data_IF_555273454112
#
_entry.id   IF_555273454112
#
_cell.length_a   1.000
_cell.length_b   1.000
_cell.length_c   1.000
_cell.angle_alpha   90.00
_cell.angle_beta   90.00
_cell.angle_gamma   90.00
#
_symmetry.space_group_name_H-M   'P 1'
#
loop_
_entity.id
_entity.type
_entity.pdbx_description
1 polymer ?
#
# COMPACT_ATOMS: atom_id res chain seq x y z
N UNK A 1 17.05 7.78 -69.31
CA UNK A 1 17.13 8.18 -67.71
C UNK A 1 16.15 8.23 -67.04
N UNK A 2 14.86 8.38 -67.43
CA UNK A 2 13.49 8.53 -66.34
C UNK A 2 12.97 7.24 -65.78
N UNK A 3 13.13 5.98 -67.01
CA UNK A 3 12.57 4.67 -66.25
C UNK A 3 13.72 4.00 -65.19
N UNK A 4 15.00 4.10 -65.43
CA UNK A 4 15.85 3.63 -63.89
C UNK A 4 15.77 4.25 -63.01
N UNK A 5 15.13 5.83 -63.22
CA UNK A 5 15.06 6.45 -61.54
C UNK A 5 13.58 6.24 -61.35
N UNK A 6 12.74 5.82 -62.44
CA UNK A 6 11.54 5.43 -61.45
C UNK A 6 11.59 3.81 -61.10
N UNK A 7 12.20 2.65 -61.64
CA UNK A 7 12.64 1.91 -61.05
C UNK A 7 13.39 2.03 -59.35
N UNK A 8 14.55 2.53 -59.81
CA UNK A 8 14.75 2.77 -58.43
C UNK A 8 14.22 3.49 -57.01
N UNK A 9 13.33 4.31 -57.70
CA UNK A 9 12.56 4.68 -56.48
C UNK A 9 11.52 3.67 -56.10
N UNK A 10 10.88 3.06 -56.83
CA UNK A 10 10.20 1.52 -56.26
C UNK A 10 10.92 0.26 -55.47
N UNK A 11 12.35 0.33 -55.84
CA UNK A 11 12.87 -0.40 -55.28
C UNK A 11 12.93 0.05 -53.77
N UNK A 12 13.74 1.20 -53.80
CA UNK A 12 13.98 2.11 -52.48
C UNK A 12 12.58 1.82 -51.53
N UNK A 13 11.37 2.43 -51.85
CA UNK A 13 10.10 2.12 -51.28
C UNK A 13 10.25 1.16 -50.88
N UNK A 14 10.35 0.02 -51.58
CA UNK A 14 9.80 -1.33 -51.57
C UNK A 14 11.15 -2.32 -50.47
N UNK A 15 12.22 -1.27 -50.16
CA UNK A 15 13.39 -1.75 -49.09
C UNK A 15 12.45 -1.12 -47.66
N UNK A 16 12.36 -0.16 -47.76
CA UNK A 16 12.08 1.09 -46.65
C UNK A 16 10.47 0.09 -45.81
N UNK A 17 9.66 -0.37 -47.44
CA UNK A 17 8.57 -1.40 -46.55
C UNK A 17 8.41 -2.18 -45.66
N UNK A 18 9.15 -3.16 -46.01
CA UNK A 18 9.73 -4.33 -46.16
C UNK A 18 10.73 -4.31 -44.53
N UNK A 19 12.14 -3.13 -44.36
CA UNK A 19 12.13 -2.91 -42.72
C UNK A 19 11.60 -2.50 -41.77
N UNK A 20 10.36 -1.65 -42.06
CA UNK A 20 9.22 -1.11 -41.56
C UNK A 20 8.99 -2.48 -40.83
N UNK A 21 8.27 -2.88 -41.72
CA UNK A 21 7.59 -4.36 -41.33
C UNK A 21 8.42 -5.37 -40.66
N UNK A 22 9.63 -5.48 -40.96
CA UNK A 22 10.29 -6.36 -40.20
C UNK A 22 10.62 -5.40 -38.08
N UNK A 23 10.69 -4.04 -38.33
CA UNK A 23 10.91 -3.36 -37.14
C UNK A 23 9.46 -3.52 -36.37
N UNK A 24 8.42 -3.37 -36.90
CA UNK A 24 6.82 -3.64 -36.49
C UNK A 24 6.57 -4.68 -35.68
N UNK A 25 7.42 -5.81 -36.01
CA UNK A 25 7.17 -7.14 -35.99
C UNK A 25 7.21 -7.62 -34.80
N UNK A 26 9.21 -6.93 -34.88
CA UNK A 26 10.05 -7.38 -34.02
C UNK A 26 9.63 -6.67 -32.42
N UNK A 27 9.44 -5.10 -32.76
CA UNK A 27 8.32 -4.70 -31.84
C UNK A 27 6.78 -5.42 -31.21
N UNK A 28 6.20 -5.96 -31.74
CA UNK A 28 5.21 -6.87 -31.73
C UNK A 28 5.36 -7.74 -30.36
N UNK A 29 6.46 -8.51 -31.41
CA UNK A 29 7.28 -9.77 -30.64
C UNK A 29 7.54 -9.66 -28.82
N UNK A 30 8.14 -8.15 -28.81
CA UNK A 30 9.17 -7.74 -27.54
C UNK A 30 8.21 -7.40 -26.89
N UNK A 31 7.03 -6.86 -26.88
CA UNK A 31 5.49 -6.46 -26.47
C UNK A 31 4.92 -7.54 -25.81
N UNK A 32 4.69 -8.59 -26.77
CA UNK A 32 4.36 -9.79 -26.18
C UNK A 32 4.98 -10.74 -25.09
N UNK A 33 6.04 -10.34 -25.29
CA UNK A 33 7.05 -11.43 -24.48
C UNK A 33 7.11 -10.80 -23.07
N UNK A 34 7.16 -8.73 -23.41
CA UNK A 34 6.95 -8.21 -22.04
C UNK A 34 5.82 -8.68 -21.72
N UNK A 35 4.57 -8.86 -21.70
CA UNK A 35 3.45 -9.09 -21.35
C UNK A 35 3.49 -10.45 -20.94
N UNK A 36 3.70 -11.52 -21.27
CA UNK A 36 3.93 -13.03 -20.87
C UNK A 36 4.54 -12.78 -19.84
N UNK A 37 5.79 -12.20 -20.08
CA UNK A 37 6.94 -12.12 -18.60
C UNK A 37 5.95 -11.07 -17.45
N UNK A 38 5.40 -10.24 -17.57
CA UNK A 38 4.47 -9.84 -16.35
C UNK A 38 3.18 -10.54 -16.06
N UNK A 39 2.62 -10.81 -17.21
CA UNK A 39 1.63 -12.01 -15.94
C UNK A 39 2.11 -13.27 -15.53
N UNK A 40 3.46 -13.80 -15.95
CA UNK A 40 3.88 -14.85 -15.50
C UNK A 40 4.32 -14.37 -13.87
N UNK A 41 5.04 -13.57 -13.27
CA UNK A 41 5.17 -12.47 -12.39
C UNK A 41 4.46 -12.15 -11.09
N UNK A 42 3.03 -11.44 -11.89
CA UNK A 42 2.07 -11.62 -11.28
C UNK A 42 1.65 -12.70 -10.87
N UNK A 43 1.69 -14.00 -11.68
CA UNK A 43 0.72 -15.30 -11.15
C UNK A 43 1.70 -15.60 -10.17
N UNK A 44 3.22 -16.05 -10.06
CA UNK A 44 4.05 -16.20 -9.49
C UNK A 44 4.19 -15.96 -8.40
N UNK A 45 3.86 -14.03 -7.72
CA UNK A 45 3.99 -13.44 -6.74
C UNK A 45 2.29 -14.24 -5.90
N UNK A 46 1.44 -14.06 -6.87
CA UNK A 46 -0.31 -14.50 -6.27
C UNK A 46 -0.22 -16.12 -5.66
N UNK A 47 0.70 -16.52 -5.94
CA UNK A 47 1.11 -18.53 -5.79
C UNK A 47 2.00 -18.06 -4.23
N UNK A 48 2.82 -17.39 -4.32
CA UNK A 48 3.87 -17.41 -3.06
C UNK A 48 2.94 -16.52 -1.96
N UNK A 49 2.29 -15.53 -2.31
CA UNK A 49 1.37 -14.47 -1.16
C UNK A 49 0.85 -15.79 -0.67
N UNK A 50 -0.13 -16.86 -1.29
CA UNK A 50 -1.04 -18.05 -1.07
C UNK A 50 -0.37 -18.99 -0.06
N UNK A 51 0.45 -19.22 -0.30
CA UNK A 51 1.08 -20.57 0.18
C UNK A 51 1.71 -19.96 1.49
N UNK A 52 2.23 -18.60 1.38
CA UNK A 52 3.22 -17.66 2.58
C UNK A 52 1.68 -17.96 3.35
N UNK A 53 0.70 -17.13 3.70
CA UNK A 53 -0.52 -16.40 4.11
C UNK A 53 -0.72 -17.76 4.95
N UNK A 54 -1.27 -19.11 4.37
CA UNK A 54 -1.22 -20.49 5.54
C UNK A 54 -0.88 -20.28 6.38
N UNK A 55 0.70 -20.28 6.07
CA UNK A 55 1.64 -21.12 7.84
C UNK A 55 1.77 -19.65 8.81
N UNK A 56 1.63 -18.23 8.00
CA UNK A 56 1.69 -17.30 9.26
C UNK A 56 0.36 -17.32 10.15
N UNK A 57 -1.39 -17.75 9.53
CA UNK A 57 -2.56 -18.07 9.53
C UNK A 57 -2.47 -19.15 11.17
N UNK A 58 -1.40 -20.22 10.89
CA UNK A 58 -1.41 -21.67 11.42
C UNK A 58 -0.50 -20.71 13.17
N UNK A 59 0.71 -19.92 12.64
CA UNK A 59 1.75 -19.68 13.97
C UNK A 59 0.51 -18.36 14.25
N UNK A 60 -0.16 -17.66 13.91
CA UNK A 60 -0.99 -16.93 14.60
C UNK A 60 -1.53 -17.24 15.61
N UNK A 61 -2.33 -18.65 14.80
CA UNK A 61 -3.36 -19.07 15.54
C UNK A 61 -3.23 -19.90 16.87
N UNK A 62 -1.48 -20.54 16.58
CA UNK A 62 -0.94 -21.32 17.64
C UNK A 62 -0.59 -20.37 18.64
N UNK A 63 -0.40 -19.23 18.57
CA UNK A 63 0.11 -18.33 19.33
C UNK A 63 -1.09 -18.04 20.42
N UNK A 64 -1.99 -17.28 19.55
CA UNK A 64 -3.41 -17.12 20.46
C UNK A 64 -3.77 -18.23 21.27
N UNK A 65 -4.02 -19.57 21.32
CA UNK A 65 -4.29 -20.80 22.00
C UNK A 65 -3.49 -20.63 23.22
N UNK A 66 -2.12 -20.51 22.69
CA UNK A 66 -0.94 -20.73 23.98
C UNK A 66 -1.28 -19.25 24.99
N UNK A 67 -1.76 -18.32 24.39
CA UNK A 67 -1.87 -17.25 25.25
C UNK A 67 -3.04 -17.33 26.17
N UNK A 68 -4.29 -17.87 25.77
CA UNK A 68 -5.51 -18.32 26.07
C UNK A 68 -5.12 -19.09 27.36
N UNK A 69 -4.26 -20.25 26.73
CA UNK A 69 -3.56 -21.38 27.90
C UNK A 69 -3.02 -20.72 29.21
N UNK A 70 -2.10 -20.25 28.90
CA UNK A 70 -1.10 -20.16 29.43
C UNK A 70 -0.42 -18.91 30.22
N UNK A 71 -1.24 -17.69 29.30
CA UNK A 71 -1.10 -16.14 29.83
C UNK A 71 -0.13 -15.55 28.16
N UNK A 72 0.43 -14.32 28.45
CA UNK A 72 1.49 -13.85 27.80
C UNK A 72 2.71 -14.14 27.96
N UNK A 73 3.29 -14.47 26.96
CA UNK A 73 5.03 -14.77 26.95
C UNK A 73 6.19 -13.82 26.28
N UNK A 74 6.90 -13.30 26.78
CA UNK A 74 7.84 -12.35 26.12
C UNK A 74 8.33 -12.59 24.54
N UNK A 75 8.66 -14.24 24.50
CA UNK A 75 9.01 -14.52 23.21
C UNK A 75 8.15 -15.04 22.22
N UNK A 76 6.39 -15.02 22.97
CA UNK A 76 5.23 -15.47 21.81
C UNK A 76 5.34 -14.22 21.08
N UNK A 77 4.89 -12.94 22.04
CA UNK A 77 4.95 -11.23 22.03
C UNK A 77 5.72 -10.99 20.81
N UNK A 78 6.76 -11.74 20.73
CA UNK A 78 8.43 -10.99 19.52
C UNK A 78 7.60 -11.89 18.69
N UNK A 79 7.34 -12.90 18.38
CA UNK A 79 6.78 -13.97 17.15
C UNK A 79 5.68 -13.48 16.64
N UNK A 80 4.59 -12.82 17.64
CA UNK A 80 3.89 -12.57 17.16
C UNK A 80 3.76 -10.84 15.87
N UNK A 81 4.56 -10.19 16.70
CA UNK A 81 4.53 -8.86 16.08
C UNK A 81 5.44 -8.69 14.73
N UNK A 82 6.81 -10.10 14.62
CA UNK A 82 7.27 -10.37 13.55
C UNK A 82 6.28 -10.77 12.56
N UNK A 83 5.19 -11.98 12.90
CA UNK A 83 3.94 -12.34 11.76
C UNK A 83 2.91 -11.57 11.35
N UNK A 84 2.70 -10.72 12.31
CA UNK A 84 1.65 -9.55 11.97
C UNK A 84 2.73 -8.87 11.17
N UNK A 85 4.63 -8.20 11.06
CA UNK A 85 4.71 -7.65 10.25
C UNK A 85 5.12 -8.37 8.29
N UNK A 86 5.27 -9.48 8.73
CA UNK A 86 4.82 -10.41 7.18
C UNK A 86 3.56 -10.57 6.81
N UNK A 87 2.91 -10.67 7.02
CA UNK A 87 1.53 -10.71 6.97
C UNK A 87 0.91 -9.29 6.57
N UNK A 88 1.53 -8.27 6.89
CA UNK A 88 1.35 -6.84 5.87
C UNK A 88 1.88 -6.70 4.96
N UNK A 89 3.39 -7.37 4.95
CA UNK A 89 3.88 -7.44 3.48
C UNK A 89 3.45 -7.96 2.49
N UNK A 90 2.97 -8.95 2.70
CA UNK A 90 2.21 -9.96 1.75
C UNK A 90 0.75 -10.00 1.60
N UNK A 91 0.18 -9.02 2.25
CA UNK A 91 -1.04 -8.98 2.01
C UNK A 91 -1.37 -7.96 1.03
N UNK A 92 -0.18 -6.74 1.07
CA UNK A 92 0.09 -5.60 -0.21
C UNK A 92 0.45 -6.06 -1.40
N UNK A 93 1.25 -7.29 -1.46
CA UNK A 93 1.44 -7.85 -2.62
C UNK A 93 0.50 -8.37 -3.01
N UNK A 94 -0.26 -9.36 -2.38
CA UNK A 94 -1.67 -9.57 -2.55
C UNK A 94 -2.70 -8.70 -3.48
N UNK A 95 -2.68 -7.46 -2.89
CA UNK A 95 -3.72 -6.46 -3.37
C UNK A 95 -2.89 -6.46 -4.87
N UNK A 96 -2.02 -6.26 -4.99
CA UNK A 96 -1.15 -5.63 -6.11
C UNK A 96 -1.16 -6.32 -7.06
N UNK A 97 -1.85 -8.18 -6.82
CA UNK A 97 -1.38 -8.77 -8.11
C UNK A 97 -3.12 -9.20 -8.13
N UNK A 98 -4.16 -9.06 -7.01
CA UNK A 98 -5.26 -9.45 -7.53
C UNK A 98 -6.65 -8.28 -7.98
N UNK A 99 -5.87 -7.31 -8.50
CA UNK A 99 -6.12 -5.92 -8.21
C UNK A 99 -7.57 -5.71 -9.36
N UNK A 100 -6.94 -6.47 -10.79
CA UNK A 100 -7.58 -6.69 -11.75
C UNK A 100 -8.77 -7.88 -11.92
N UNK A 101 -8.70 -8.49 -10.81
CA UNK A 101 -9.88 -9.64 -10.88
C UNK A 101 -11.11 -9.86 -9.71
N UNK A 102 -10.91 -9.10 -8.90
CA UNK A 102 -11.45 -9.26 -7.39
C UNK A 102 -12.41 -7.77 -7.79
N UNK A 103 -13.99 -7.74 -7.67
CA UNK A 103 -14.71 -6.83 -7.18
C UNK A 103 -14.65 -6.30 -5.59
N UNK A 104 -14.33 -5.04 -5.36
CA UNK A 104 -14.92 -5.00 -3.81
C UNK A 104 -15.60 -3.85 -3.79
N UNK A 105 -16.60 -4.66 -3.46
CA UNK A 105 -18.06 -3.93 -3.24
C UNK A 105 -17.65 -2.71 -1.35
N UNK A 106 -18.47 -1.56 -1.97
CA UNK A 106 -18.79 -0.52 -1.18
C UNK A 106 -19.59 -1.01 0.08
N UNK A 107 -19.15 -0.51 1.36
CA UNK A 107 -19.86 -0.47 2.02
C UNK A 107 -19.71 1.03 2.97
N UNK A 108 -20.77 0.99 3.83
CA UNK A 108 -20.58 1.84 4.78
C UNK A 108 -19.87 1.70 6.03
N UNK A 109 -18.81 2.05 6.31
CA UNK A 109 -18.33 1.92 7.32
C UNK A 109 -17.98 3.15 8.94
N UNK A 110 -17.95 2.77 9.74
CA UNK A 110 -17.80 3.63 10.67
C UNK A 110 -16.52 3.67 10.85
N UNK A 111 -15.46 5.33 10.74
CA UNK A 111 -14.11 4.91 10.65
C UNK A 111 -13.61 4.88 11.66
N UNK A 112 -14.17 5.70 13.06
CA UNK A 112 -13.82 5.27 14.23
C UNK A 112 -13.61 4.48 15.03
N UNK A 113 -14.54 3.52 14.80
CA UNK A 113 -14.70 1.73 15.20
C UNK A 113 -13.54 0.58 14.17
N UNK A 114 -13.35 1.24 13.07
CA UNK A 114 -12.61 0.77 11.88
C UNK A 114 -11.18 0.89 12.29
N UNK A 115 -10.68 2.32 12.78
CA UNK A 115 -9.22 2.39 12.95
C UNK A 115 -8.83 2.15 14.78
N UNK A 116 -9.91 1.78 15.33
CA UNK A 116 -10.07 1.29 16.65
C UNK A 116 -9.39 -0.05 16.75
N UNK A 117 -10.32 -0.84 15.50
CA UNK A 117 -9.89 -2.39 16.13
C UNK A 117 -8.37 -2.38 15.06
N UNK A 118 -8.08 -1.48 14.20
CA UNK A 118 -6.45 -1.65 13.40
C UNK A 118 -5.42 -1.27 14.74
N UNK A 119 -5.79 -0.26 15.44
CA UNK A 119 -5.04 0.11 16.37
C UNK A 119 -4.53 -0.87 17.86
N UNK A 120 -5.60 -1.44 18.03
CA UNK A 120 -5.80 -3.17 18.86
C UNK A 120 -4.92 -4.14 18.25
N UNK A 121 -4.96 -4.39 16.65
CA UNK A 121 -4.27 -5.03 16.47
C UNK A 121 -2.61 -4.73 16.08
N UNK A 122 -2.17 -3.68 16.24
CA UNK A 122 -0.75 -3.03 16.12
C UNK A 122 -0.09 -2.67 17.28
N UNK A 123 -1.04 -2.92 18.94
CA UNK A 123 -1.09 -2.31 19.74
C UNK A 123 0.72 -3.05 19.97
N UNK A 124 0.35 -4.28 19.95
CA UNK A 124 1.87 -4.89 20.78
C UNK A 124 3.25 -5.31 19.71
N UNK A 125 2.61 -4.79 18.77
CA UNK A 125 3.96 -3.87 17.71
C UNK A 125 4.56 -2.45 18.17
N UNK A 126 3.50 -2.04 18.79
CA UNK A 126 3.89 -0.35 19.39
C UNK A 126 4.87 -0.61 20.14
N UNK A 127 3.83 -1.54 21.64
CA UNK A 127 4.63 -2.18 22.79
C UNK A 127 6.13 -2.54 22.54
N UNK A 128 6.23 -3.26 21.52
CA UNK A 128 7.86 -3.60 21.29
C UNK A 128 8.55 -2.38 21.13
N UNK A 129 8.11 -1.78 20.39
CA UNK A 129 9.14 -1.02 19.52
C UNK A 129 8.78 0.82 20.63
N UNK A 130 8.62 0.42 21.34
CA UNK A 130 8.38 1.19 22.71
C UNK A 130 7.74 2.50 22.21
N UNK A 131 6.18 2.68 21.50
CA UNK A 131 6.05 3.59 20.85
C UNK A 131 4.22 3.21 21.62
N UNK A 132 3.73 4.60 21.33
CA UNK A 132 2.23 4.13 22.27
C UNK A 132 1.22 4.92 21.11
N UNK A 133 0.20 5.01 21.16
CA UNK A 133 -0.83 5.26 20.08
C UNK A 133 -1.80 6.01 21.44
N UNK A 134 -1.91 7.17 20.51
CA UNK A 134 -3.19 8.13 20.94
C UNK A 134 -4.08 8.25 20.04
N UNK A 135 -5.58 7.68 20.82
CA UNK A 135 -6.55 8.44 19.62
C UNK A 135 -7.51 9.26 20.09
N UNK A 136 -7.50 10.79 19.15
CA UNK A 136 -8.63 11.44 19.49
C UNK A 136 -9.62 11.56 18.38
N UNK A 137 -11.06 11.87 18.94
CA UNK A 137 -12.24 11.57 17.53
C UNK A 137 -12.92 12.53 18.66
N UNK A 138 -13.48 13.96 17.77
CA UNK A 138 -13.89 14.73 18.13
C UNK A 138 -15.64 14.48 17.45
N UNK A 139 -15.68 13.10 17.10
CA UNK A 139 -17.52 12.89 16.89
C UNK A 139 -17.41 11.75 17.46
N UNK A 140 -18.98 11.59 17.13
CA UNK A 140 -19.61 9.89 17.52
C UNK A 140 -19.29 9.18 16.62
N UNK A 141 -19.90 9.31 15.51
CA UNK A 141 -19.48 8.86 14.18
C UNK A 141 -19.20 9.62 13.38
N UNK A 142 -18.25 8.80 12.59
CA UNK A 142 -17.72 9.09 11.15
C UNK A 142 -17.99 8.34 10.23
N UNK A 143 -19.48 8.19 9.67
CA UNK A 143 -20.02 7.38 8.84
C UNK A 143 -19.14 7.58 7.08
N UNK A 144 -18.36 6.46 6.36
CA UNK A 144 -17.78 6.83 5.12
C UNK A 144 -17.89 5.27 4.13
N UNK A 145 -18.49 5.70 3.13
CA UNK A 145 -18.71 4.66 1.88
C UNK A 145 -17.47 4.29 1.24
N UNK A 146 -17.03 3.28 1.07
CA UNK A 146 -15.80 2.45 0.65
C UNK A 146 -15.28 0.94 1.15
N UNK A 147 -15.01 0.58 0.39
CA UNK A 147 -14.45 -0.95 0.15
C UNK A 147 -13.59 -1.22 1.57
N UNK A 148 -13.83 -1.97 2.66
CA UNK A 148 -13.36 -2.26 3.50
C UNK A 148 -11.21 -2.51 3.57
N UNK A 149 -11.41 -3.35 2.54
CA UNK A 149 -10.01 -3.60 1.93
C UNK A 149 -9.38 -2.77 1.82
N UNK A 150 -9.91 -2.00 0.58
CA UNK A 150 -9.08 -0.58 0.33
C UNK A 150 -8.70 0.37 1.69
N UNK A 151 -9.76 0.87 2.52
CA UNK A 151 -9.31 1.37 3.87
C UNK A 151 -8.60 0.73 4.62
N UNK A 152 -8.79 -0.56 4.87
CA UNK A 152 -7.61 -1.38 5.48
C UNK A 152 -6.28 -0.82 5.49
N UNK A 153 -5.95 -1.04 3.86
CA UNK A 153 -4.50 -0.92 3.44
C UNK A 153 -4.04 0.15 3.34
N UNK A 154 -5.30 1.61 2.90
CA UNK A 154 -5.16 2.59 4.00
C UNK A 154 -4.22 3.03 4.78
N UNK A 155 -4.76 2.68 6.27
CA UNK A 155 -4.91 2.42 7.40
C UNK A 155 -3.38 1.75 7.89
N UNK A 156 -3.58 0.84 7.43
CA UNK A 156 -2.37 -0.31 8.04
C UNK A 156 -0.97 0.23 7.62
N UNK A 157 -1.16 1.06 6.62
CA UNK A 157 -0.10 1.10 5.70
C UNK A 157 0.67 2.75 6.33
N UNK A 158 -0.43 3.13 6.81
CA UNK A 158 0.02 5.02 7.76
C UNK A 158 0.46 4.28 9.27
N UNK A 159 0.21 3.32 9.82
CA UNK A 159 -0.09 2.75 11.03
C UNK A 159 1.51 2.78 10.61
N UNK A 160 2.27 1.33 10.14
CA UNK A 160 3.08 0.54 9.63
C UNK A 160 4.27 1.47 9.50
N UNK A 161 3.85 2.72 9.03
CA UNK A 161 5.15 3.44 8.35
C UNK A 161 5.38 4.25 10.04
N UNK A 162 4.06 4.76 10.61
CA UNK A 162 4.35 5.87 11.87
C UNK A 162 5.24 4.42 13.03
N UNK A 163 4.97 3.42 13.16
CA UNK A 163 5.69 2.46 14.04
C UNK A 163 7.26 2.33 13.76
N UNK A 164 7.15 2.64 12.22
CA UNK A 164 8.57 2.24 11.63
C UNK A 164 9.39 3.25 11.58
N UNK A 165 9.17 4.90 11.73
CA UNK A 165 9.81 6.29 11.42
C UNK A 165 9.33 6.90 12.54
N UNK A 166 8.46 6.71 13.47
CA UNK A 166 8.58 7.58 14.93
C UNK A 166 9.50 7.43 15.51
N UNK A 167 10.30 8.34 16.43
CA UNK A 167 11.29 8.10 17.26
C UNK A 167 10.98 7.17 18.98
N UNK A 168 11.86 6.26 19.17
CA UNK A 168 11.61 5.48 20.13
C UNK A 168 11.06 6.78 21.78
N UNK A 169 10.23 6.04 22.20
CA UNK A 169 9.41 6.73 23.54
C UNK A 169 8.51 7.74 23.07
N UNK A 170 8.65 7.84 21.81
CA UNK A 170 7.08 9.23 21.47
C UNK A 170 5.86 8.43 21.05
N UNK A 171 5.04 9.17 21.45
CA UNK A 171 3.66 9.30 20.69
C UNK A 171 3.16 9.20 19.23
N UNK A 172 2.25 7.97 18.45
CA UNK A 172 1.24 8.31 17.72
C UNK A 172 -0.01 8.68 17.69
N UNK A 173 0.14 9.75 17.36
CA UNK A 173 -1.02 10.70 17.40
C UNK A 173 -2.03 10.27 16.00
N UNK A 174 -3.23 10.08 16.94
CA UNK A 174 -4.70 9.82 15.45
C UNK A 174 -5.74 10.17 15.45
N UNK A 175 -6.06 11.51 14.86
CA UNK A 175 -6.83 12.60 14.97
C UNK A 175 -7.83 12.41 14.17
N UNK A 176 -8.71 11.98 14.89
CA UNK A 176 -10.60 11.88 13.66
C UNK A 176 -11.23 13.04 14.02
N UNK A 177 -11.80 13.78 13.14
CA UNK A 177 -12.60 14.86 12.92
C UNK A 177 -13.74 15.40 11.41
N UNK A 178 -14.05 16.06 11.42
CA UNK A 178 -14.84 16.41 10.18
C UNK A 178 -15.10 17.63 9.88
N UNK A 179 -14.74 17.95 8.63
CA UNK A 179 -15.76 18.97 8.17
C UNK A 179 -17.06 19.02 7.41
N UNK A 180 -17.53 19.97 6.76
CA UNK A 180 -18.61 19.61 6.06
C UNK A 180 -18.91 18.80 4.69
N UNK A 181 -17.95 18.33 4.74
CA UNK A 181 -17.92 17.50 3.19
C UNK A 181 -17.44 16.49 3.77
N UNK A 182 -16.06 15.84 4.44
CA UNK A 182 -15.11 14.95 4.84
C UNK A 182 -15.74 14.49 6.30
N UNK A 183 -14.90 13.40 6.40
CA UNK A 183 -14.52 12.62 7.28
C UNK A 183 -12.77 12.59 7.35
N UNK A 184 -12.91 13.14 8.63
CA UNK A 184 -10.59 13.37 8.13
C UNK A 184 -9.71 12.29 9.44
N UNK A 185 -9.34 11.44 8.76
CA UNK A 185 -8.42 11.14 9.40
C UNK A 185 -6.88 11.27 8.78
N UNK A 186 -6.59 11.26 10.66
CA UNK A 186 -4.92 12.48 10.64
C UNK A 186 -4.41 11.83 11.43
N UNK A 187 -3.10 11.30 11.19
CA UNK A 187 -1.65 10.40 11.52
C UNK A 187 -1.03 11.06 11.61
N UNK A 188 -0.31 10.95 12.85
CA UNK A 188 1.39 12.28 13.07
C UNK A 188 2.10 11.70 14.07
N UNK A 189 3.41 11.95 14.02
CA UNK A 189 4.10 11.74 15.23
C UNK A 189 5.63 12.63 14.71
N UNK A 190 6.78 12.52 16.07
CA UNK A 190 7.59 12.79 15.92
C UNK A 190 8.85 11.99 15.28
N UNK A 191 8.77 12.02 13.77
CA UNK A 191 9.46 11.01 13.15
C UNK A 191 10.30 11.91 11.79
N UNK A 192 11.25 10.94 11.03
CA UNK A 192 12.02 11.76 10.34
C UNK A 192 11.53 12.23 9.33
N UNK A 193 12.31 13.55 9.13
CA UNK A 193 11.65 14.43 7.97
C UNK A 193 11.92 13.86 6.56
N UNK A 194 10.80 14.16 5.88
CA UNK A 194 10.53 13.94 4.96
C UNK A 194 11.30 14.55 3.50
N UNK A 195 12.35 15.06 3.33
CA UNK A 195 12.48 15.86 2.36
C UNK A 195 11.78 16.25 0.59
N UNK A 196 11.55 14.86 -0.07
CA UNK A 196 10.57 14.75 -1.00
C UNK A 196 9.26 14.51 -0.63
N UNK A 197 8.24 15.29 -0.72
CA UNK A 197 6.53 14.65 -0.59
C UNK A 197 6.27 13.99 -0.94
N UNK A 198 6.68 14.28 -2.43
CA UNK A 198 5.62 14.16 -3.59
C UNK A 198 6.48 12.77 -4.39
N UNK A 199 8.04 12.27 -3.93
CA UNK A 199 8.35 11.38 -4.82
C UNK A 199 8.16 10.07 -3.72
N UNK A 200 7.61 10.68 -2.24
CA UNK A 200 7.21 9.43 -1.18
C UNK A 200 6.71 8.53 -1.93
N UNK A 201 5.28 9.08 -2.75
CA UNK A 201 4.22 8.13 -3.17
C UNK A 201 4.60 7.75 -4.13
N UNK A 202 6.05 7.52 -4.75
CA UNK A 202 6.50 6.65 -5.81
C UNK A 202 6.94 5.15 -5.95
N UNK A 203 6.46 4.14 -6.54
CA UNK A 203 6.76 2.87 -6.14
C UNK A 203 8.24 3.04 -5.97
N UNK A 204 8.86 2.03 -5.02
CA UNK A 204 10.50 1.67 -4.68
C UNK A 204 10.99 2.71 -4.16
N UNK A 205 10.08 3.80 -4.02
CA UNK A 205 11.37 4.93 -3.39
C UNK A 205 11.54 5.02 -1.99
N UNK A 206 12.66 5.37 -1.54
CA UNK A 206 12.51 5.09 -0.44
C UNK A 206 14.02 6.22 0.16
N UNK A 207 13.73 7.29 1.05
CA UNK A 207 14.66 8.48 1.64
C UNK A 207 15.76 7.71 2.28
N UNK A 208 15.33 6.45 2.75
CA UNK A 208 16.68 6.04 3.34
C UNK A 208 16.28 4.44 3.43
N UNK A 209 17.42 3.60 3.06
CA UNK A 209 17.85 2.86 2.73
C UNK A 209 18.42 1.92 3.95
N UNK A 210 18.18 2.12 4.96
CA UNK A 210 19.11 1.56 6.26
C UNK A 210 17.05 1.43 6.98
N UNK A 211 15.99 1.02 6.85
CA UNK A 211 14.78 0.95 7.20
C UNK A 211 14.35 -0.39 6.26
N UNK A 212 13.96 -1.16 6.52
CA UNK A 212 12.79 -2.57 6.29
C UNK A 212 12.03 -1.95 5.57
N UNK A 213 11.04 -2.89 3.95
CA UNK A 213 10.59 -2.71 3.08
C UNK A 213 10.54 -2.23 1.88
N UNK A 214 9.22 -2.92 1.10
CA UNK A 214 9.99 -2.65 -0.27
C UNK A 214 10.00 -1.44 -0.59
N UNK A 215 9.02 -0.16 -0.37
CA UNK A 215 9.01 1.07 -0.66
C UNK A 215 7.46 0.94 -1.69
N UNK A 216 6.64 0.23 -1.10
CA UNK A 216 5.13 -0.22 -2.17
C UNK A 216 4.40 0.52 -0.80
N UNK A 217 4.31 0.65 -0.24
CA UNK A 217 3.09 0.95 0.96
C UNK A 217 2.23 2.31 0.62
N UNK A 218 2.67 3.52 0.59
CA UNK A 218 2.26 4.89 -0.03
C UNK A 218 2.21 4.63 -0.82
N UNK A 219 2.81 3.85 -2.02
CA UNK A 219 2.63 4.00 -3.61
C UNK A 219 1.14 3.24 -4.16
N UNK A 220 0.86 2.24 -3.03
CA UNK A 220 -0.67 1.71 -2.87
C UNK A 220 -1.46 2.56 -2.45
N UNK A 221 -1.35 3.13 -1.55
CA UNK A 221 -1.97 4.24 -0.65
C UNK A 221 -2.38 5.17 -1.78
N UNK A 222 -1.66 6.15 -2.32
CA UNK A 222 -2.15 6.73 -3.46
C UNK A 222 -3.02 6.70 -4.34
N UNK A 223 -2.61 5.30 -4.81
CA UNK A 223 -3.55 4.53 -6.11
C UNK A 223 -4.69 4.20 -5.14
N UNK A 224 -5.08 4.19 -4.68
CA UNK A 224 -6.61 3.87 -3.63
C UNK A 224 -6.74 4.44 -3.52
N UNK A 225 -6.86 6.04 -2.86
CA UNK A 225 -6.96 7.33 -3.07
C UNK A 225 -7.15 8.43 -4.28
N UNK A 226 -6.60 7.99 -4.99
CA UNK A 226 -6.85 8.19 -6.58
C UNK A 226 -8.02 7.88 -7.32
N UNK A 227 -8.12 6.41 -7.24
CA UNK A 227 -9.39 5.64 -7.81
C UNK A 227 -10.38 6.14 -6.82
N UNK A 228 -10.89 6.28 -5.31
CA UNK A 228 -11.39 6.43 -4.32
C UNK A 228 -12.03 7.85 -4.50
N UNK A 229 -10.99 8.93 -5.03
CA UNK A 229 -11.33 10.26 -4.87
C UNK A 229 -11.05 10.56 -3.50
N UNK A 230 -9.93 10.12 -2.64
CA UNK A 230 -9.48 10.42 -1.52
C UNK A 230 -8.63 11.67 -1.51
N UNK A 231 -8.92 12.51 -1.36
CA UNK A 231 -7.67 13.74 -0.94
C UNK A 231 -6.34 13.56 0.40
N UNK A 232 -5.76 13.45 -0.38
CA UNK A 232 -4.00 13.12 0.57
C UNK A 232 -3.84 14.67 0.60
N UNK A 233 -3.11 14.83 2.00
CA UNK A 233 -2.06 16.18 2.48
C UNK A 233 -1.13 15.58 3.28
N UNK A 234 0.20 15.70 2.79
CA UNK A 234 1.37 15.40 3.20
C UNK A 234 2.15 16.70 3.96
N UNK A 235 2.63 16.77 5.31
CA UNK A 235 3.07 18.03 5.58
C UNK A 235 4.67 17.00 6.83
N UNK A 236 5.72 17.17 6.43
CA UNK A 236 7.12 17.08 7.54
C UNK A 236 7.78 18.46 7.19
N UNK A 237 7.90 17.79 8.71
CA UNK A 237 9.41 18.88 9.03
C UNK A 237 10.52 18.85 10.17
N UNK A 238 10.85 18.98 10.42
CA UNK A 238 12.07 18.35 11.89
C UNK A 238 11.48 17.96 13.05
N UNK A 239 10.21 18.42 13.44
CA UNK A 239 9.43 17.65 14.83
C UNK A 239 8.35 17.32 14.58
N UNK A 240 7.64 16.96 13.09
CA UNK A 240 6.39 16.33 13.19
C UNK A 240 6.09 16.02 11.16
N UNK A 241 6.19 14.53 11.28
CA UNK A 241 5.30 14.04 10.04
C UNK A 241 3.69 13.90 10.31
N UNK A 242 2.93 14.59 9.23
CA UNK A 242 1.50 14.47 9.60
C UNK A 242 0.97 13.66 7.92
N UNK A 243 0.14 12.85 8.27
CA UNK A 243 -0.20 12.59 6.85
C UNK A 243 -2.21 12.88 7.09
N UNK A 244 -2.89 13.49 6.53
CA UNK A 244 -3.99 13.67 6.32
C UNK A 244 -5.11 12.84 5.21
N UNK A 245 -6.32 12.47 5.31
CA UNK A 245 -6.82 11.49 4.72
C UNK A 245 -8.23 12.03 4.45
N UNK A 246 -8.97 12.56 3.29
CA UNK A 246 -10.51 13.63 3.63
C UNK A 246 -11.44 12.19 2.67
N UNK A 247 -11.65 11.67 3.18
CA UNK A 247 -12.96 10.52 3.03
C UNK A 247 -14.42 11.42 2.84
N UNK A 248 -14.98 11.32 1.83
CA UNK A 248 -16.51 11.72 2.34
C UNK A 248 -17.29 11.11 2.70
N UNK A 249 -18.16 11.90 3.53
CA UNK A 249 -19.29 11.92 4.11
C UNK A 249 -20.23 10.09 3.37
N UNK A 250 -20.70 9.42 4.13
CA UNK A 250 -21.61 8.65 3.68
C UNK A 250 -23.04 9.73 3.87
N UNK A 251 -23.63 9.67 2.69
CA UNK A 251 -25.26 9.91 3.25
C UNK A 251 -25.72 8.68 3.85
N UNK A 252 -26.34 9.21 4.94
CA UNK A 252 -27.32 8.72 5.95
C UNK A 252 -28.53 8.38 5.01
#
# INVERSE_FOLDING_TARGET
YGAILFMVNIIYLKIIRLSRNDYEEKLRQEKEYSQSLLKFQKLFLRHAVHETNTPLAVIMANIELYEIELGKHPLLSNIEAATKNIYSIYDDLSYLTKKDQISYPKKTLILKDFIQNRINFFDIVAQQSQLVFDLKCECAALPIYINETKLQRIIDNNITNALKYTKEFETIHIHLYEDEKHCIFNIYSHSSFIKDTTKIFEAYYRERNNKEGLGLGLNLVKKICDEENIRITLQSNMHLTSFKYYFKKATV
#
